data_IF_072428042241
#
_entry.id   IF_072428042241
#
_cell.length_a   1.000
_cell.length_b   1.000
_cell.length_c   1.000
_cell.angle_alpha   90.00
_cell.angle_beta   90.00
_cell.angle_gamma   90.00
#
_symmetry.space_group_name_H-M   'P 1'
#
loop_
_entity.id
_entity.type
_entity.pdbx_description
1 polymer ?
#
# COMPACT_ATOMS: atom_id res chain seq x y z
N UNK A 1 4.85 -1.96 19.60
CA UNK A 1 4.29 -0.93 18.73
C UNK A 1 5.91 -1.05 17.30
N UNK A 2 4.70 -1.67 15.82
CA UNK A 2 5.56 -2.01 15.07
C UNK A 2 6.03 -0.48 14.57
N UNK A 3 7.47 -1.19 14.19
CA UNK A 3 8.33 0.29 13.62
C UNK A 3 8.86 0.31 11.64
N UNK A 4 8.78 -0.83 11.43
CA UNK A 4 9.20 -1.37 10.29
C UNK A 4 8.44 -2.59 9.83
N UNK A 5 8.08 -2.91 8.55
CA UNK A 5 7.38 -3.21 7.75
C UNK A 5 8.05 -3.56 6.64
N UNK A 6 8.12 -5.24 6.32
CA UNK A 6 8.51 -5.44 4.74
C UNK A 6 8.12 -6.89 4.47
N UNK A 7 7.72 -6.42 2.72
CA UNK A 7 7.49 -8.39 2.16
C UNK A 7 8.71 -8.98 1.84
N UNK A 8 8.40 -10.42 2.68
CA UNK A 8 9.27 -11.34 2.47
C UNK A 8 9.16 -12.49 2.32
N UNK A 9 9.94 -13.29 1.59
CA UNK A 9 9.60 -14.92 1.97
C UNK A 9 9.42 -15.28 3.00
N UNK A 10 8.36 -16.53 3.04
CA UNK A 10 8.00 -17.47 4.10
C UNK A 10 9.31 -17.11 4.85
N UNK A 11 9.15 -17.31 6.42
CA UNK A 11 10.03 -17.45 7.35
C UNK A 11 10.38 -19.14 7.92
N UNK A 12 11.12 -19.93 8.02
CA UNK A 12 11.66 -21.05 8.87
C UNK A 12 10.55 -21.25 9.69
N UNK A 13 9.60 -22.27 9.47
CA UNK A 13 8.43 -22.90 10.78
C UNK A 13 8.95 -23.09 12.04
N UNK A 14 8.12 -21.77 13.18
CA UNK A 14 8.94 -21.43 14.53
C UNK A 14 9.76 -21.12 14.61
N UNK A 15 10.49 -20.20 13.29
CA UNK A 15 11.68 -19.25 13.81
C UNK A 15 11.09 -17.61 14.32
N UNK A 16 9.60 -17.44 13.81
CA UNK A 16 9.48 -16.36 14.09
C UNK A 16 8.20 -16.40 14.89
N UNK A 17 7.84 -15.85 15.54
CA UNK A 17 6.32 -15.35 16.24
C UNK A 17 5.35 -15.03 14.95
N UNK A 18 4.23 -15.56 14.67
CA UNK A 18 3.55 -15.63 13.83
C UNK A 18 2.33 -15.11 13.62
N UNK A 19 1.70 -14.48 12.63
CA UNK A 19 0.29 -13.90 12.98
C UNK A 19 -0.24 -14.55 11.89
N UNK A 20 -1.56 -15.01 11.80
CA UNK A 20 -2.54 -15.03 10.41
C UNK A 20 -3.73 -14.38 10.34
N UNK A 21 -3.52 -13.71 9.04
CA UNK A 21 -5.06 -12.70 8.62
C UNK A 21 -5.06 -13.35 7.56
N UNK A 22 -6.48 -13.92 7.46
CA UNK A 22 -7.16 -14.79 6.75
C UNK A 22 -9.24 -14.16 7.15
N UNK A 23 -9.59 -14.24 5.68
CA UNK A 23 -10.73 -13.74 5.50
C UNK A 23 -11.77 -14.50 5.17
N UNK A 24 -12.55 -15.31 5.81
CA UNK A 24 -12.96 -16.62 5.19
C UNK A 24 -13.71 -16.30 3.83
N UNK A 25 -13.68 -16.84 2.64
CA UNK A 25 -14.40 -16.04 1.62
C UNK A 25 -13.98 -17.28 0.52
N UNK A 26 -15.21 -17.65 -0.48
CA UNK A 26 -14.64 -18.66 -1.62
C UNK A 26 -14.21 -17.64 -2.47
N UNK A 27 -14.11 -16.62 -2.81
CA UNK A 27 -13.40 -16.19 -3.77
C UNK A 27 -11.75 -15.82 -3.71
N UNK A 28 -11.24 -16.02 -2.03
CA UNK A 28 -9.53 -16.19 -2.16
C UNK A 28 -8.94 -16.78 -2.91
N UNK A 29 -8.37 -16.25 -3.35
CA UNK A 29 -7.10 -16.95 -4.15
C UNK A 29 -6.02 -17.95 -3.16
N UNK A 30 -5.12 -19.02 -3.74
CA UNK A 30 -4.42 -19.55 -2.98
C UNK A 30 -3.36 -18.83 -2.56
N UNK A 31 -3.04 -17.57 -3.42
CA UNK A 31 -1.67 -17.13 -2.75
C UNK A 31 -1.54 -16.57 -1.38
N UNK A 32 -0.57 -16.39 -1.20
CA UNK A 32 -0.03 -16.07 0.49
C UNK A 32 1.13 -14.38 0.50
N UNK A 33 0.78 -13.93 1.29
CA UNK A 33 1.83 -13.11 1.29
C UNK A 33 2.73 -12.91 2.68
N UNK A 34 3.91 -12.79 2.99
CA UNK A 34 4.27 -12.71 4.24
C UNK A 34 5.23 -11.38 4.59
N UNK A 35 4.71 -10.74 5.80
CA UNK A 35 5.02 -9.55 6.06
C UNK A 35 6.22 -9.66 6.95
N UNK A 36 6.88 -9.24 7.13
CA UNK A 36 7.97 -9.28 8.22
C UNK A 36 7.79 -7.65 9.07
N UNK A 37 7.38 -7.60 10.56
CA UNK A 37 7.13 -6.80 11.23
C UNK A 37 8.51 -6.83 12.03
N UNK A 38 8.73 -5.48 12.61
CA UNK A 38 9.83 -5.36 13.33
C UNK A 38 9.28 -4.24 14.48
N UNK A 39 9.15 -4.48 15.54
CA UNK A 39 8.80 -3.15 16.42
C UNK A 39 10.08 -2.67 17.30
N UNK A 40 9.59 -1.30 17.66
CA UNK A 40 10.35 -0.46 18.61
C UNK A 40 11.65 -1.43 19.24
N UNK A 41 11.13 -2.06 19.77
CA UNK A 41 12.16 -3.17 20.58
C UNK A 41 13.39 -3.63 19.95
N UNK A 42 13.12 -4.04 18.33
CA UNK A 42 13.82 -4.73 17.62
C UNK A 42 13.09 -6.12 17.64
N UNK A 43 12.00 -6.50 18.39
CA UNK A 43 11.50 -7.83 18.04
C UNK A 43 10.75 -8.06 16.51
N UNK A 44 10.49 -9.17 16.27
CA UNK A 44 10.55 -9.41 14.97
C UNK A 44 9.24 -10.65 14.67
N UNK A 45 8.65 -10.84 13.99
CA UNK A 45 7.34 -11.52 13.95
C UNK A 45 6.42 -11.55 12.43
N UNK A 46 6.10 -12.48 11.94
CA UNK A 46 5.90 -12.63 10.72
C UNK A 46 4.01 -12.17 10.63
N UNK A 47 3.47 -11.36 9.81
CA UNK A 47 2.30 -11.58 9.67
C UNK A 47 2.25 -12.46 7.93
N UNK A 48 0.79 -13.44 8.66
CA UNK A 48 0.53 -14.48 6.85
C UNK A 48 -0.84 -13.77 6.27
N UNK A 49 -0.70 -12.92 5.19
CA UNK A 49 -1.66 -12.30 4.71
C UNK A 49 -2.58 -12.95 3.28
N UNK A 50 -4.13 -13.11 3.67
CA UNK A 50 -4.49 -13.49 2.03
C UNK A 50 -4.12 -12.96 0.69
N UNK A 51 -3.93 -13.78 -0.48
CA UNK A 51 -3.15 -12.82 -2.00
C UNK A 51 -1.95 -13.03 -2.10
N UNK A 52 -1.73 -12.71 -3.19
CA UNK A 52 0.02 -12.17 -3.47
C UNK A 52 0.37 -10.87 -3.30
N UNK A 53 1.67 -11.03 -3.36
CA UNK A 53 1.97 -9.53 -2.17
C UNK A 53 1.85 -8.23 -4.00
N UNK A 54 1.26 -7.87 -3.31
CA UNK A 54 2.14 -6.12 -3.91
C UNK A 54 1.85 -4.62 -3.21
N UNK A 55 1.71 -4.53 -2.07
CA UNK A 55 2.96 -3.68 -1.32
C UNK A 55 2.26 -3.51 0.54
N UNK A 56 3.56 -2.93 0.99
CA UNK A 56 3.62 -2.60 2.68
C UNK A 56 3.87 -0.78 2.94
N UNK A 57 3.22 -0.41 3.87
CA UNK A 57 3.16 1.00 4.01
C UNK A 57 3.21 0.77 5.80
N UNK A 58 3.90 1.49 6.44
CA UNK A 58 3.75 2.08 8.07
C UNK A 58 3.55 3.33 8.20
N UNK A 59 2.51 3.81 8.85
CA UNK A 59 2.52 5.25 9.36
C UNK A 59 2.56 5.43 10.60
N UNK A 60 3.46 6.10 11.02
CA UNK A 60 3.73 6.76 12.19
C UNK A 60 2.84 7.88 12.79
N UNK A 61 2.28 8.68 11.60
CA UNK A 61 0.80 9.92 11.96
C UNK A 61 -0.13 9.11 12.58
N UNK A 62 -0.93 8.38 11.71
CA UNK A 62 -2.12 7.30 11.84
C UNK A 62 -1.93 6.33 12.98
N UNK A 63 -0.65 6.05 13.70
CA UNK A 63 -0.73 4.53 14.20
C UNK A 63 -1.53 3.26 13.33
N UNK A 64 -1.25 3.40 12.11
CA UNK A 64 -1.64 2.44 11.52
C UNK A 64 -0.40 1.87 10.58
N UNK A 65 -0.81 0.46 9.86
CA UNK A 65 -0.04 -0.21 9.35
C UNK A 65 -0.96 -0.77 7.90
N UNK A 66 -0.90 -0.50 6.44
CA UNK A 66 -1.39 -0.97 5.15
C UNK A 66 -0.67 -2.13 5.09
N UNK A 67 -1.53 -3.20 4.28
CA UNK A 67 -0.63 -4.45 3.88
C UNK A 67 -1.63 -4.37 2.65
N UNK A 68 -1.14 -4.38 1.12
CA UNK A 68 -1.86 -4.73 -0.11
C UNK A 68 -1.65 -5.68 -0.62
N UNK A 69 -2.67 -6.60 -0.95
CA UNK A 69 -2.52 -8.00 -1.64
C UNK A 69 -3.56 -8.10 -2.57
N UNK A 70 -3.07 -8.62 -4.04
CA UNK A 70 -4.08 -8.82 -5.05
C UNK A 70 -5.43 -9.44 -4.20
N UNK A 71 -5.62 -9.85 -3.10
CA UNK A 71 -6.89 -10.16 -2.54
C UNK A 71 -7.85 -9.57 -1.72
N UNK A 72 -7.19 -8.47 -1.01
CA UNK A 72 -7.20 -7.59 0.28
C UNK A 72 -6.49 -6.78 0.66
N UNK A 73 -7.00 -5.48 0.92
CA UNK A 73 -6.25 -4.38 1.54
C UNK A 73 -6.47 -4.03 3.25
N UNK A 74 -5.44 -4.66 3.72
CA UNK A 74 -5.65 -4.34 5.14
C UNK A 74 -5.27 -3.54 5.95
N UNK A 75 -6.00 -3.13 7.01
CA UNK A 75 -5.00 -1.90 7.86
C UNK A 75 -5.20 -2.22 9.53
N UNK A 76 -4.40 -2.49 9.70
CA UNK A 76 -3.75 -2.66 11.56
C UNK A 76 -3.22 -1.52 11.78
N UNK A 77 -3.98 -2.17 13.55
CA UNK A 77 -3.10 -1.22 13.83
C UNK A 77 -1.65 -1.54 14.62
N UNK A 78 -1.16 -0.39 14.33
CA UNK A 78 0.40 -0.30 14.85
C UNK A 78 1.37 -0.90 16.17
N UNK A 79 0.06 -0.63 17.06
CA UNK A 79 0.46 -0.96 18.86
C UNK A 79 0.65 -2.25 18.57
N UNK A 80 -0.25 -3.15 18.06
CA UNK A 80 -0.16 -4.57 18.05
C UNK A 80 -0.53 -5.64 17.06
N UNK A 81 -0.58 -5.17 16.38
CA UNK A 81 -0.70 -5.17 14.93
C UNK A 81 -2.11 -5.95 14.20
N UNK A 82 -2.95 -6.02 15.30
CA UNK A 82 -4.79 -6.16 15.22
C UNK A 82 -5.20 -5.48 14.07
N UNK A 83 -6.16 -6.38 13.48
CA UNK A 83 -6.47 -5.87 12.23
C UNK A 83 -8.12 -4.73 12.50
N UNK A 84 -8.18 -4.05 12.12
CA UNK A 84 -9.09 -3.43 12.63
C UNK A 84 -9.75 -2.63 11.26
N UNK A 85 -9.83 -3.06 10.03
CA UNK A 85 -10.75 -2.81 8.74
C UNK A 85 -10.06 -3.84 7.46
N UNK A 86 -10.76 -4.02 6.32
CA UNK A 86 -10.47 -4.51 5.89
C UNK A 86 -10.94 -3.85 4.34
N UNK A 87 -10.66 -4.07 3.25
CA UNK A 87 -11.34 -3.96 1.92
C UNK A 87 -11.18 -5.56 0.83
N UNK A 88 -12.43 -6.13 0.61
CA UNK A 88 -11.65 -6.89 -0.56
C UNK A 88 -11.78 -7.05 -2.16
N UNK A 89 -10.92 -7.65 -2.18
CA UNK A 89 -10.74 -7.48 -3.68
C UNK A 89 -10.16 -6.16 -4.15
N UNK A 90 -9.11 -5.48 -3.96
CA UNK A 90 -9.21 -4.37 -4.26
C UNK A 90 -8.03 -4.47 -5.35
N UNK A 91 -9.06 -3.01 -6.68
CA UNK A 91 -7.92 -3.09 -7.36
C UNK A 91 -6.86 -2.42 -7.57
N UNK A 92 -6.66 -1.42 -6.60
CA UNK A 92 -4.86 -1.10 -6.29
C UNK A 92 -3.71 -1.96 -6.85
N UNK A 93 -2.71 -1.41 -7.36
CA UNK A 93 -1.75 -2.07 -7.50
C UNK A 93 -0.67 -1.21 -6.75
N UNK A 94 -0.23 0.07 -6.38
CA UNK A 94 0.25 1.21 -6.19
C UNK A 94 -0.01 1.59 -4.68
N UNK A 95 0.73 1.27 -3.32
CA UNK A 95 0.94 1.60 -2.38
C UNK A 95 1.56 2.34 -1.61
N UNK A 96 1.78 3.74 -1.03
CA UNK A 96 3.01 4.33 -0.60
C UNK A 96 2.44 5.16 0.63
N UNK A 97 3.52 5.51 1.48
CA UNK A 97 3.52 6.54 2.38
C UNK A 97 3.93 7.87 2.17
N UNK A 98 3.50 8.76 2.27
CA UNK A 98 3.72 10.51 2.29
C UNK A 98 4.89 10.65 3.36
N UNK A 99 5.93 11.75 3.14
CA UNK A 99 6.78 12.20 4.14
C UNK A 99 6.01 12.78 5.47
N UNK A 100 4.54 13.04 5.07
CA UNK A 100 3.73 13.70 5.82
C UNK A 100 2.86 12.44 6.78
N UNK A 101 3.10 11.24 6.03
CA UNK A 101 2.75 10.05 7.12
C UNK A 101 1.31 9.87 6.45
N UNK A 102 0.69 9.82 5.74
CA UNK A 102 -0.41 9.79 4.50
C UNK A 102 -0.34 8.81 3.33
N UNK A 103 -1.16 7.72 3.78
CA UNK A 103 -1.04 6.61 2.74
C UNK A 103 -1.72 7.03 1.70
N UNK A 104 -0.62 6.66 0.58
CA UNK A 104 -1.46 7.09 -0.71
C UNK A 104 -1.64 5.78 -1.57
N UNK A 105 -2.49 5.27 -2.69
CA UNK A 105 -2.86 4.13 -2.85
C UNK A 105 -3.51 4.84 -4.45
N UNK A 106 -3.02 3.77 -5.33
CA UNK A 106 -3.60 3.91 -6.59
C UNK A 106 -4.22 2.30 -7.16
N UNK A 107 -5.36 2.94 -8.02
CA UNK A 107 -5.68 1.69 -8.87
C UNK A 107 -4.86 1.46 -10.90
N UNK A 108 -5.18 1.31 -11.57
CA UNK A 108 -4.74 1.37 -12.88
C UNK A 108 -5.08 2.95 -12.91
N UNK A 109 -6.07 3.42 -12.35
CA UNK A 109 -6.52 5.45 -13.32
C UNK A 109 -6.91 6.22 -12.52
N UNK A 110 -6.19 6.00 -11.08
CA UNK A 110 -6.88 6.74 -10.18
C UNK A 110 -6.05 6.55 -8.90
N UNK A 111 -5.90 7.86 -8.07
CA UNK A 111 -4.55 8.06 -7.37
C UNK A 111 -5.93 8.53 -5.88
N UNK A 112 -5.86 7.98 -4.76
CA UNK A 112 -6.90 8.17 -3.38
C UNK A 112 -5.65 8.11 -2.45
N UNK A 113 -6.06 9.31 -1.22
CA UNK A 113 -5.07 9.01 -0.22
C UNK A 113 -5.92 8.64 0.93
N UNK A 114 -5.87 7.57 1.56
CA UNK A 114 -6.28 7.39 3.09
C UNK A 114 -5.23 8.61 4.30
N UNK A 115 -6.61 8.77 5.07
CA UNK A 115 -5.78 9.17 6.02
C UNK A 115 -5.60 8.15 7.48
N UNK A 116 -7.30 7.84 7.57
CA UNK A 116 -7.88 7.20 9.08
C UNK A 116 -8.53 6.11 9.01
N UNK A 117 -9.16 5.90 8.13
CA UNK A 117 -10.04 4.57 7.79
C UNK A 117 -9.81 4.57 6.41
N UNK A 118 -10.27 3.09 5.88
CA UNK A 118 -10.58 2.66 4.74
C UNK A 118 -11.76 3.11 4.20
N UNK A 119 -12.80 3.52 4.84
CA UNK A 119 -13.99 4.32 4.39
C UNK A 119 -14.10 5.95 3.71
N UNK A 120 -12.84 6.18 4.37
CA UNK A 120 -12.88 7.92 3.82
C UNK A 120 -11.42 7.97 2.71
N UNK A 121 -11.66 7.61 1.87
CA UNK A 121 -10.53 7.58 0.51
C UNK A 121 -10.82 8.85 -0.01
N UNK A 122 -10.11 10.09 0.04
CA UNK A 122 -9.85 11.12 -1.20
C UNK A 122 -9.54 10.80 -2.34
N UNK A 123 -10.20 11.15 -3.05
CA UNK A 123 -9.67 11.09 -4.60
C UNK A 123 -8.94 12.37 -4.87
N UNK A 124 -7.68 12.32 -5.22
CA UNK A 124 -6.68 13.45 -6.01
C UNK A 124 -6.82 13.32 -7.66
N UNK A 125 -7.73 14.43 -8.01
CA UNK A 125 -8.13 14.90 -9.07
C UNK A 125 -6.37 15.39 -10.36
N UNK A 126 -6.71 14.05 -11.55
CA UNK A 126 -5.40 14.24 -12.08
C UNK A 126 -5.74 15.38 -12.87
N UNK A 127 -4.39 16.02 -13.39
CA UNK A 127 -4.82 17.61 -14.70
C UNK A 127 -5.24 16.45 -16.12
N UNK A 128 -4.77 15.03 -15.87
CA UNK A 128 -5.31 14.30 -17.70
C UNK A 128 -5.85 12.58 -16.81
N UNK A 129 -6.13 12.06 -18.14
CA UNK A 129 -6.61 10.47 -17.74
C UNK A 129 -5.29 10.20 -17.58
N UNK A 130 -5.71 9.04 -16.74
CA UNK A 130 -4.14 8.12 -16.56
C UNK A 130 -4.83 7.04 -16.49
N UNK A 131 -3.65 5.69 -16.91
CA UNK A 131 -3.90 5.02 -17.31
C UNK A 131 -2.60 4.15 -16.87
N UNK A 132 -2.49 2.71 -16.05
CA UNK A 132 -1.17 2.43 -15.62
C UNK A 132 -0.63 3.14 -14.86
N UNK A 133 -0.99 3.41 -13.44
CA UNK A 133 -0.47 4.29 -12.70
C UNK A 133 0.71 3.65 -12.19
N UNK A 134 1.68 3.81 -11.97
CA UNK A 134 2.98 3.18 -11.23
C UNK A 134 3.94 4.21 -10.38
N UNK A 135 4.09 4.24 -8.83
CA UNK A 135 4.84 4.81 -8.41
C UNK A 135 6.10 4.66 -8.19
N UNK A 136 6.81 5.35 -8.36
CA UNK A 136 8.44 5.42 -8.80
C UNK A 136 9.25 5.94 -7.46
N UNK A 137 8.42 6.64 -6.47
CA UNK A 137 9.05 6.96 -5.22
C UNK A 137 9.21 8.24 -4.98
N UNK A 138 9.13 8.84 -3.79
CA UNK A 138 9.50 10.23 -3.12
C UNK A 138 10.70 10.33 -3.73
N UNK A 139 10.60 11.89 -3.83
CA UNK A 139 11.80 12.93 -4.37
C UNK A 139 11.44 14.20 -3.11
N UNK A 140 12.03 14.08 -1.86
CA UNK A 140 11.51 15.57 -0.96
C UNK A 140 9.63 15.24 -0.87
N UNK A 141 9.55 15.96 -1.18
CA UNK A 141 7.76 16.50 -0.76
C UNK A 141 7.01 16.06 -2.30
N UNK A 142 7.53 15.31 -3.29
CA UNK A 142 7.36 15.14 -4.33
C UNK A 142 6.86 13.91 -4.54
N UNK A 143 5.93 12.90 -5.02
CA UNK A 143 6.11 11.35 -5.03
C UNK A 143 5.85 11.54 -6.95
N UNK A 144 6.65 10.70 -7.66
CA UNK A 144 7.02 10.44 -8.68
C UNK A 144 6.44 9.21 -9.28
N UNK A 145 5.51 9.35 -10.20
CA UNK A 145 4.21 8.61 -10.82
C UNK A 145 4.59 8.59 -12.19
N UNK A 146 4.64 7.49 -13.06
CA UNK A 146 4.19 7.16 -14.48
C UNK A 146 3.13 6.66 -14.91
N UNK A 147 3.09 7.23 -15.71
CA UNK A 147 1.07 6.72 -16.59
C UNK A 147 1.98 6.07 -17.84
N UNK A 148 0.98 5.02 -18.18
CA UNK A 148 1.31 4.51 -19.57
C UNK A 148 0.20 4.27 -19.98
N UNK A 149 -0.25 4.81 -21.55
CA UNK A 149 -1.36 4.61 -22.21
C UNK A 149 -1.77 3.52 -22.91
N UNK A 150 -2.84 2.70 -22.58
CA UNK A 150 -2.81 1.46 -22.92
C UNK A 150 -2.90 1.44 -24.34
N UNK A 151 -3.07 2.07 -25.17
CA UNK A 151 -3.20 1.96 -26.79
C UNK A 151 -1.97 1.91 -28.02
N UNK A 152 -0.92 3.07 -26.88
CA UNK A 152 -0.21 3.69 -27.91
C UNK A 152 1.44 3.10 -27.29
N UNK A 153 2.46 2.98 -28.22
CA UNK A 153 3.89 2.38 -28.41
C UNK A 153 4.75 2.96 -27.14
N UNK A 154 5.73 2.19 -26.45
CA UNK A 154 6.67 2.09 -25.15
C UNK A 154 7.01 4.00 -25.43
N UNK A 155 6.84 4.93 -25.84
CA UNK A 155 7.42 5.84 -26.19
C UNK A 155 6.78 7.02 -25.61
N UNK A 156 5.34 6.97 -25.37
CA UNK A 156 4.30 7.97 -24.34
C UNK A 156 4.52 7.51 -23.34
N UNK A 157 4.85 7.47 -22.17
CA UNK A 157 4.97 7.09 -20.95
C UNK A 157 5.38 9.03 -20.48
N UNK A 158 3.67 9.20 -19.82
CA UNK A 158 3.63 10.14 -19.00
C UNK A 158 4.04 10.27 -17.71
N UNK A 159 5.02 11.54 -16.77
CA UNK A 159 5.39 11.61 -16.09
C UNK A 159 4.44 12.62 -15.44
N UNK A 160 4.20 12.29 -13.80
CA UNK A 160 3.20 13.23 -13.05
C UNK A 160 4.15 13.36 -11.81
N UNK A 161 4.01 14.39 -10.94
CA UNK A 161 4.15 14.52 -10.04
C UNK A 161 3.23 15.13 -8.69
N UNK A 162 3.34 14.18 -7.58
CA UNK A 162 2.33 14.71 -6.42
C UNK A 162 2.65 15.30 -5.46
N UNK A 163 2.44 16.60 -5.39
CA UNK A 163 3.09 17.59 -4.01
C UNK A 163 2.52 17.09 -3.22
N UNK A 164 2.53 16.39 -2.00
CA UNK A 164 2.42 16.38 -1.10
C UNK A 164 1.82 17.25 0.67
N UNK A 165 2.32 18.21 -0.02
CA UNK A 165 1.75 19.46 1.07
C UNK A 165 0.65 20.48 0.09
N UNK A 166 0.17 20.64 -1.13
CA UNK A 166 -0.76 20.92 -1.65
C UNK A 166 -1.97 19.82 -2.09
N UNK A 167 -1.32 18.60 -2.54
CA UNK A 167 -1.99 17.24 -2.69
C UNK A 167 -2.46 17.22 -4.04
N UNK A 168 -1.70 18.43 -5.14
CA UNK A 168 -1.53 18.42 -6.29
C UNK A 168 -1.17 17.85 -6.97
N UNK A 169 -1.56 17.05 -8.43
CA UNK A 169 -0.83 16.32 -9.57
C UNK A 169 -0.29 17.85 -10.23
N UNK A 170 0.73 17.86 -10.95
CA UNK A 170 1.21 18.32 -12.15
C UNK A 170 2.48 17.30 -12.89
N UNK A 171 2.38 17.45 -14.46
CA UNK A 171 2.92 17.02 -15.67
C UNK A 171 4.20 17.69 -15.19
N UNK A 172 5.47 16.95 -15.49
CA UNK A 172 6.43 16.94 -15.28
C UNK A 172 7.19 17.38 -16.43
#
# INVERSE_FOLDING_TARGET
MINKAEIKAAPLSGEYKERIYDISSPWNSQDWTWVKFENNDYTQWFGHFRGSPRAVSVSHKHNKVLVLTSDYLFLLDRLNGEMIEYESQPQYQSLTISPLGDFIIADYYNIEIIESSLANKQLIESPIQMDFITFQGWHKNLLLIICEEFLNSLDNQMKLELNVETMKLSLK
#
